data_IF_252201281852
#
_entry.id   IF_252201281852
#
_cell.length_a   1.000
_cell.length_b   1.000
_cell.length_c   1.000
_cell.angle_alpha   90.00
_cell.angle_beta   90.00
_cell.angle_gamma   90.00
#
_symmetry.space_group_name_H-M   'P 1'
#
loop_
_entity.id
_entity.type
_entity.pdbx_description
1 polymer ?
#
# COMPACT_ATOMS: atom_id res chain seq x y z
N UNK A 1 1.71 17.83 16.64
CA UNK A 1 0.71 17.22 15.44
C UNK A 1 1.22 16.96 14.47
N UNK A 2 2.25 16.37 14.64
CA UNK A 2 3.30 15.70 13.40
C UNK A 2 3.51 14.22 12.47
N UNK A 3 3.23 13.33 14.26
CA UNK A 3 3.81 12.20 13.79
C UNK A 3 2.36 10.94 13.14
N UNK A 4 2.04 11.74 13.28
CA UNK A 4 0.44 10.47 12.53
C UNK A 4 0.02 11.02 11.43
N UNK A 5 0.24 12.81 10.83
CA UNK A 5 0.53 13.10 9.42
C UNK A 5 1.95 12.28 8.47
N UNK A 6 2.38 12.07 9.53
CA UNK A 6 3.76 11.72 8.83
C UNK A 6 3.65 10.34 8.46
N UNK A 7 3.02 9.40 8.85
CA UNK A 7 3.00 8.06 9.14
C UNK A 7 2.05 7.75 7.98
N UNK A 8 0.57 8.91 7.65
CA UNK A 8 -0.20 8.46 7.03
C UNK A 8 0.39 9.10 5.45
N UNK A 9 1.28 10.16 5.07
CA UNK A 9 1.88 10.43 4.63
C UNK A 9 2.91 8.97 3.57
N UNK A 10 4.35 8.80 4.23
CA UNK A 10 4.62 7.21 4.27
C UNK A 10 3.43 5.78 3.80
N UNK A 11 2.23 5.60 4.22
CA UNK A 11 1.85 4.99 3.94
C UNK A 11 1.59 4.90 2.73
N UNK A 12 0.52 6.34 2.88
CA UNK A 12 -0.28 7.01 1.28
C UNK A 12 1.16 6.54 0.42
N UNK A 13 1.70 7.00 0.28
CA UNK A 13 3.21 6.83 -0.98
C UNK A 13 3.51 5.90 -1.09
N UNK A 14 3.54 4.61 -0.31
CA UNK A 14 3.64 2.93 -0.10
C UNK A 14 2.71 2.56 -1.23
N UNK A 15 1.37 2.95 -0.94
CA UNK A 15 0.15 2.30 -1.54
C UNK A 15 0.18 2.81 -2.56
N UNK A 16 0.26 4.03 -3.19
CA UNK A 16 0.49 4.71 -4.52
C UNK A 16 1.38 4.01 -5.54
N UNK A 17 2.88 3.89 -4.91
CA UNK A 17 4.22 2.89 -5.72
C UNK A 17 3.68 1.85 -6.13
N UNK A 18 2.62 0.84 -5.11
CA UNK A 18 2.14 -0.55 -5.40
C UNK A 18 1.08 -0.39 -6.94
N UNK A 19 0.08 0.63 -6.51
CA UNK A 19 -1.04 1.15 -7.49
C UNK A 19 -0.45 1.48 -8.96
N UNK A 20 0.87 2.35 -8.74
CA UNK A 20 1.26 2.48 -10.19
C UNK A 20 2.34 1.88 -10.92
N UNK A 21 2.53 0.65 -10.44
CA UNK A 21 3.83 -0.59 -10.72
C UNK A 21 2.12 -1.17 -11.44
N UNK A 22 1.20 -1.57 -10.57
CA UNK A 22 -0.14 -2.82 -10.93
C UNK A 22 -0.47 -2.34 -11.80
N UNK A 23 -0.51 -0.66 -12.07
CA UNK A 23 -1.28 -0.12 -13.42
C UNK A 23 -0.26 -0.45 -14.93
N UNK A 24 1.18 -0.39 -14.36
CA UNK A 24 2.36 -0.59 -15.51
C UNK A 24 2.60 -1.91 -16.00
N UNK A 25 2.15 -2.69 -14.95
CA UNK A 25 2.12 -4.17 -15.58
C UNK A 25 0.60 -4.50 -16.12
N UNK A 26 -0.23 -4.30 -15.75
CA UNK A 26 -2.30 -4.23 -16.41
C UNK A 26 -1.79 -3.18 -17.59
N UNK A 27 -1.22 -2.44 -18.01
CA UNK A 27 -0.88 -1.97 -19.33
C UNK A 27 -0.16 -2.75 -20.35
N UNK A 28 1.14 -3.87 -19.67
CA UNK A 28 1.51 -4.62 -20.72
C UNK A 28 0.73 -6.07 -20.48
N UNK A 29 0.09 -6.09 -20.11
CA UNK A 29 -1.44 -7.10 -20.07
C UNK A 29 -1.57 -7.64 -21.77
N UNK A 30 -0.79 -8.29 -22.55
CA UNK A 30 -0.66 -8.74 -23.74
C UNK A 30 -0.08 -10.49 -23.69
N UNK A 31 0.76 -10.71 -22.89
CA UNK A 31 1.20 -12.12 -22.90
C UNK A 31 0.82 -12.67 -21.02
N UNK A 32 0.70 -13.83 -21.22
CA UNK A 32 0.35 -14.58 -19.91
C UNK A 32 1.36 -14.85 -19.19
N UNK A 33 2.79 -13.95 -19.00
CA UNK A 33 3.63 -14.18 -18.05
C UNK A 33 3.87 -13.20 -17.05
N UNK A 34 2.97 -12.18 -17.05
CA UNK A 34 2.68 -11.18 -16.14
C UNK A 34 1.73 -11.37 -15.22
N UNK A 35 1.09 -12.57 -15.31
CA UNK A 35 -0.10 -12.87 -14.14
C UNK A 35 0.59 -13.01 -12.54
N UNK A 36 1.88 -13.83 -12.50
CA UNK A 36 2.46 -14.05 -11.42
C UNK A 36 2.71 -12.69 -10.63
N UNK A 37 3.10 -12.03 -11.53
CA UNK A 37 3.70 -10.14 -11.23
C UNK A 37 2.18 -9.37 -10.53
N UNK A 38 1.03 -9.55 -11.72
CA UNK A 38 0.35 -8.77 -11.35
C UNK A 38 -0.52 -9.09 -9.94
N UNK A 39 -0.45 -10.55 -9.63
CA UNK A 39 -1.33 -11.09 -8.50
C UNK A 39 -0.50 -10.74 -6.94
N UNK A 40 0.96 -11.34 -7.44
CA UNK A 40 2.32 -10.35 -6.17
C UNK A 40 1.59 -9.01 -5.97
N UNK A 41 1.68 -8.61 -7.06
CA UNK A 41 1.61 -6.55 -6.58
C UNK A 41 0.05 -6.92 -6.11
N UNK A 42 -0.93 -7.16 -6.61
CA UNK A 42 -2.47 -7.10 -5.85
C UNK A 42 -2.31 -7.41 -4.39
N UNK A 43 -1.76 -8.80 -4.01
CA UNK A 43 -1.70 -9.11 -2.29
C UNK A 43 -0.65 -7.69 -1.98
N UNK A 44 0.49 -7.58 -2.02
CA UNK A 44 1.07 -6.43 -2.22
C UNK A 44 0.31 -5.38 -1.48
N UNK A 45 -0.51 -5.13 -2.41
CA UNK A 45 -1.37 -4.13 -2.02
C UNK A 45 -2.27 -4.32 -0.58
N UNK A 46 -2.85 -5.28 -0.53
CA UNK A 46 -3.93 -5.84 0.46
C UNK A 46 -2.85 -6.05 1.52
N UNK A 47 -1.62 -6.40 2.06
CA UNK A 47 -0.87 -6.59 3.00
C UNK A 47 -0.59 -4.99 3.37
N UNK A 48 -0.39 -4.12 2.56
CA UNK A 48 -0.20 -2.63 2.46
C UNK A 48 -0.94 -1.91 3.19
N UNK A 49 -2.17 -2.26 3.22
CA UNK A 49 -3.48 -2.25 3.45
C UNK A 49 -3.73 -1.89 4.79
N UNK A 50 -3.37 -3.68 5.17
CA UNK A 50 -3.65 -3.99 6.50
C UNK A 50 -2.30 -3.31 7.89
N UNK A 51 -1.31 -3.25 7.05
CA UNK A 51 0.01 -2.51 7.85
C UNK A 51 -0.50 -1.00 8.25
N UNK A 52 -0.76 -0.38 6.90
CA UNK A 52 -1.64 0.94 7.00
C UNK A 52 -2.22 1.48 8.56
N UNK A 53 -3.48 0.44 8.37
CA UNK A 53 -4.64 0.18 9.38
C UNK A 53 -4.50 -0.03 10.55
N UNK A 54 -3.45 -0.67 10.90
CA UNK A 54 -2.39 -1.04 12.05
C UNK A 54 -1.70 -0.16 12.55
N UNK A 55 -0.91 0.78 11.98
CA UNK A 55 0.38 1.69 11.73
C UNK A 55 -0.66 3.05 12.58
N UNK A 56 -1.72 3.24 12.14
CA UNK A 56 -2.58 4.36 12.41
C UNK A 56 -3.08 4.11 13.62
N UNK A 57 -3.61 2.63 13.59
CA UNK A 57 -4.86 2.78 14.80
C UNK A 57 -4.05 2.22 16.21
N UNK A 58 -2.67 1.80 16.43
CA UNK A 58 -1.55 2.13 17.39
C UNK A 58 -0.89 3.22 17.74
N UNK A 59 -0.78 4.29 16.72
CA UNK A 59 -0.42 5.08 16.99
C UNK A 59 -1.99 6.16 17.21
N UNK A 60 -3.20 5.95 17.11
CA UNK A 60 -4.41 6.76 17.96
C UNK A 60 -4.29 6.50 18.71
N UNK A 61 -3.74 5.10 19.63
CA UNK A 61 -4.24 4.62 20.73
C UNK A 61 -3.38 4.86 21.58
N UNK A 62 -2.40 5.33 21.07
CA UNK A 62 -0.95 6.24 21.90
C UNK A 62 -1.03 7.53 22.11
N UNK A 63 -1.94 8.23 21.08
CA UNK A 63 -2.06 10.05 21.57
C UNK A 63 -3.23 10.38 21.64
N UNK A 64 -4.03 9.51 22.24
CA UNK A 64 -5.68 9.47 23.19
C UNK A 64 -5.35 8.70 24.48
N UNK A 65 -3.91 8.67 24.89
CA UNK A 65 -3.43 8.30 26.54
C UNK A 65 -2.95 9.39 26.52
#
# INVERSE_FOLDING_TARGET
>A
MNNLKTIFSIEWKRMGIILLFTLVVVTKWSEHDYDFYFWLLLFSLIISIFVAVFNVTQLYKRTDL
#
